data_IF_288849768429
#
_entry.id   IF_288849768429
#
_cell.length_a   1.000
_cell.length_b   1.000
_cell.length_c   1.000
_cell.angle_alpha   90.00
_cell.angle_beta   90.00
_cell.angle_gamma   90.00
#
_symmetry.space_group_name_H-M   'P 1'
#
loop_
_entity.id
_entity.type
_entity.pdbx_description
1 polymer ?
#
# COMPACT_ATOMS: atom_id res chain seq x y z
N UNK A 1 -11.50 8.95 15.87
CA UNK A 1 -12.34 8.76 14.82
C UNK A 1 -10.90 7.52 15.23
N UNK A 2 -10.99 5.99 14.77
CA UNK A 2 -9.95 5.23 15.36
C UNK A 2 -8.71 4.83 13.95
N UNK A 3 -7.70 5.11 14.13
CA UNK A 3 -6.68 5.18 13.05
C UNK A 3 -7.19 3.63 11.67
N UNK A 4 -7.99 2.90 12.54
CA UNK A 4 -8.07 1.49 11.92
C UNK A 4 -9.23 1.96 10.30
N UNK A 5 -10.05 2.88 11.51
CA UNK A 5 -11.59 3.08 10.71
C UNK A 5 -10.96 3.64 9.14
N UNK A 6 -9.69 5.16 9.75
CA UNK A 6 -9.55 5.71 8.80
C UNK A 6 -8.87 5.00 7.71
N UNK A 7 -7.60 3.83 7.78
CA UNK A 7 -7.64 3.24 7.10
C UNK A 7 -8.14 2.46 5.84
N UNK A 8 -9.53 1.73 6.90
CA UNK A 8 -10.28 1.14 5.66
C UNK A 8 -10.89 2.13 4.92
N UNK A 9 -11.55 3.14 4.99
CA UNK A 9 -12.25 4.06 4.22
C UNK A 9 -10.92 4.79 3.41
N UNK A 10 -9.74 5.10 3.80
CA UNK A 10 -8.84 5.50 2.66
C UNK A 10 -7.49 4.69 1.71
N UNK A 11 -7.56 3.80 2.19
CA UNK A 11 -7.02 2.81 1.95
C UNK A 11 -7.45 1.71 1.47
N UNK A 12 -8.47 0.63 2.25
CA UNK A 12 -8.51 -0.76 1.44
C UNK A 12 -9.86 -0.42 0.69
N UNK A 13 -10.64 0.57 0.93
CA UNK A 13 -11.94 0.47 0.01
C UNK A 13 -11.61 1.25 -1.33
N UNK A 14 -10.55 2.07 -1.72
CA UNK A 14 -9.77 2.29 -3.15
C UNK A 14 -9.43 1.03 -3.31
N UNK A 15 -8.71 0.41 -2.74
CA UNK A 15 -7.79 -1.42 -3.18
C UNK A 15 -8.75 -2.64 -3.70
N UNK A 16 -9.90 -2.53 -2.81
CA UNK A 16 -10.96 -3.44 -3.36
C UNK A 16 -11.80 -2.62 -4.38
N UNK A 17 -11.82 -2.06 -4.79
CA UNK A 17 -12.76 -1.54 -5.53
C UNK A 17 -11.90 -1.55 -7.21
N UNK A 18 -10.42 -1.00 -6.73
CA UNK A 18 -9.56 -1.63 -8.07
C UNK A 18 -9.19 -2.47 -8.21
N UNK A 19 -9.32 -3.37 -7.43
CA UNK A 19 -8.79 -4.78 -7.75
C UNK A 19 -10.41 -6.19 -7.95
N UNK A 20 -11.48 -5.35 -7.87
CA UNK A 20 -12.80 -6.17 -7.83
C UNK A 20 -12.61 -5.43 -9.81
N UNK A 21 -12.45 -4.57 -9.89
CA UNK A 21 -12.72 -4.07 -11.69
C UNK A 21 -11.60 -4.59 -12.26
N UNK A 22 -10.41 -4.98 -12.13
CA UNK A 22 -9.10 -5.14 -12.22
C UNK A 22 -8.24 -6.53 -12.43
N UNK A 23 -9.54 -6.95 -11.63
CA UNK A 23 -8.60 -8.49 -10.47
C UNK A 23 -7.73 -9.25 -11.63
N UNK A 24 -8.28 -9.52 -12.89
CA UNK A 24 -7.35 -10.67 -14.32
C UNK A 24 -6.36 -10.00 -14.39
N UNK A 25 -6.23 -8.68 -14.52
CA UNK A 25 -4.75 -7.92 -15.17
C UNK A 25 -3.89 -7.60 -13.64
N UNK A 26 -4.49 -7.72 -12.37
CA UNK A 26 -3.42 -7.08 -11.45
C UNK A 26 -3.35 -8.81 -10.75
N UNK A 27 -3.70 -10.10 -11.09
CA UNK A 27 -3.53 -11.33 -10.86
C UNK A 27 -1.97 -11.51 -11.07
N UNK A 28 -1.92 -11.24 -12.04
CA UNK A 28 -0.45 -11.02 -13.09
C UNK A 28 0.66 -10.64 -12.44
N UNK A 29 0.49 -10.02 -11.81
CA UNK A 29 1.74 -9.09 -11.27
C UNK A 29 1.52 -9.61 -9.71
N UNK A 30 0.16 -10.08 -9.07
CA UNK A 30 0.94 -10.50 -7.85
C UNK A 30 2.54 -10.43 -7.22
N UNK A 31 3.28 -11.19 -7.81
CA UNK A 31 4.63 -11.30 -7.35
C UNK A 31 4.75 -10.07 -7.22
N UNK A 32 4.89 -9.05 -8.38
CA UNK A 32 5.46 -7.36 -8.12
C UNK A 32 4.86 -6.87 -7.06
N UNK A 33 3.38 -6.84 -6.83
CA UNK A 33 3.19 -6.01 -5.47
C UNK A 33 3.38 -7.09 -4.56
N UNK A 34 3.60 -8.10 -4.13
CA UNK A 34 4.55 -8.90 -2.74
C UNK A 34 5.65 -7.99 -2.43
N UNK A 35 6.94 -7.99 -3.84
CA UNK A 35 8.44 -7.64 -3.79
C UNK A 35 7.93 -6.04 -3.17
N UNK A 36 7.02 -5.42 -3.79
CA UNK A 36 7.09 -4.40 -3.19
C UNK A 36 6.96 -4.24 -1.73
N UNK A 37 5.97 -5.18 -1.37
CA UNK A 37 5.55 -5.17 -0.15
C UNK A 37 6.41 -5.71 0.55
N UNK A 38 7.65 -6.49 0.57
CA UNK A 38 8.33 -6.71 0.84
C UNK A 38 9.23 -6.40 1.30
N UNK A 39 10.14 -5.23 0.33
CA UNK A 39 10.71 -4.06 0.30
C UNK A 39 10.59 -2.78 1.05
N UNK A 40 9.07 -2.72 0.93
CA UNK A 40 8.96 -1.85 2.14
C UNK A 40 8.98 -1.63 2.96
N UNK A 41 8.37 -3.26 3.79
CA UNK A 41 8.20 -3.50 4.67
C UNK A 41 10.19 -3.17 5.62
N UNK A 42 11.34 -4.08 4.82
CA UNK A 42 12.10 -4.50 4.92
C UNK A 42 12.86 -2.87 5.34
N UNK A 43 12.63 -1.84 4.41
CA UNK A 43 13.18 -0.42 4.54
C UNK A 43 12.65 0.25 5.63
N UNK A 44 11.15 0.55 5.65
CA UNK A 44 10.21 1.66 6.28
C UNK A 44 10.29 0.94 7.82
N UNK A 45 10.49 -0.37 8.07
CA UNK A 45 10.29 -0.72 9.71
C UNK A 45 11.44 -0.47 10.18
N UNK A 46 12.72 -0.40 10.26
CA UNK A 46 13.68 -0.33 10.44
C UNK A 46 13.62 1.08 10.52
N UNK A 47 13.25 2.05 9.94
CA UNK A 47 13.38 3.43 9.74
C UNK A 47 12.64 4.08 10.82
N UNK A 48 11.19 3.77 10.87
CA UNK A 48 10.14 3.76 11.78
C UNK A 48 10.45 3.58 13.55
N UNK A 49 10.72 1.92 13.62
CA UNK A 49 11.34 1.83 14.85
C UNK A 49 12.45 2.74 15.38
N UNK A 50 13.25 2.86 14.57
CA UNK A 50 14.31 4.16 14.76
C UNK A 50 13.91 5.75 15.61
N UNK A 51 12.77 6.11 14.50
CA UNK A 51 11.96 7.79 14.60
C UNK A 51 11.42 7.36 15.91
N UNK A 52 10.79 5.92 16.30
CA UNK A 52 10.10 6.12 17.59
C UNK A 52 10.99 6.03 18.66
N UNK A 53 12.37 5.21 18.80
CA UNK A 53 13.09 5.47 19.70
C UNK A 53 13.80 6.69 19.66
N UNK A 54 13.91 7.61 18.95
CA UNK A 54 14.48 8.74 19.42
C UNK A 54 13.59 9.57 19.19
N UNK A 55 11.98 9.51 20.00
CA UNK A 55 10.89 10.10 20.42
C UNK A 55 11.28 11.38 19.00
N UNK A 56 11.32 11.50 17.91
CA UNK A 56 11.03 11.93 16.71
C UNK A 56 9.50 11.96 16.22
N UNK A 57 8.87 10.89 16.59
CA UNK A 57 7.76 10.44 15.95
C UNK A 57 7.05 9.70 17.21
N UNK A 58 5.67 10.12 17.29
CA UNK A 58 5.19 9.77 18.77
C UNK A 58 3.99 9.29 18.10
N UNK A 59 3.17 7.55 18.60
CA UNK A 59 1.92 7.64 18.78
C UNK A 59 0.91 7.59 19.46
N UNK A 60 0.09 8.33 19.65
CA UNK A 60 -0.80 9.10 20.53
C UNK A 60 -1.37 7.67 21.00
N UNK A 61 -1.61 7.21 22.43
CA UNK A 61 -2.36 6.21 22.35
C UNK A 61 -3.51 5.64 22.55
N UNK A 62 -4.48 7.04 22.58
CA UNK A 62 -5.93 6.98 22.66
C UNK A 62 -6.60 6.76 21.36
N UNK A 63 -5.87 6.22 20.18
CA UNK A 63 -6.08 6.41 19.01
C UNK A 63 -5.92 4.71 18.24
N UNK A 64 -5.07 4.03 18.60
CA UNK A 64 -4.50 2.63 18.45
C UNK A 64 -5.15 1.96 19.22
N UNK A 65 -5.06 0.73 18.68
CA UNK A 65 -5.79 -0.55 19.32
C UNK A 65 -5.35 -1.20 20.58
N UNK A 66 -4.19 -0.67 20.69
CA UNK A 66 -3.13 -1.07 21.95
C UNK A 66 -2.23 -2.43 21.31
N UNK A 67 -2.27 -2.83 20.34
CA UNK A 67 -1.13 -3.87 19.74
C UNK A 67 -0.07 -3.38 19.21
N UNK A 68 1.63 -3.33 20.25
CA UNK A 68 2.25 -3.45 19.33
C UNK A 68 3.45 -4.49 18.90
N UNK A 69 4.04 -4.47 18.10
CA UNK A 69 4.82 -5.66 17.41
C UNK A 69 6.19 -4.80 16.92
N UNK A 70 7.19 -4.91 17.94
CA UNK A 70 8.67 -4.46 17.04
C UNK A 70 9.06 -3.41 18.25
N UNK A 71 7.73 -2.43 18.55
CA UNK A 71 7.64 -0.92 18.85
C UNK A 71 7.17 -0.19 17.90
N UNK A 72 5.99 -0.91 17.49
CA UNK A 72 5.05 0.13 16.71
C UNK A 72 4.20 -0.49 16.55
N UNK A 73 2.86 0.50 16.47
CA UNK A 73 1.32 0.04 16.31
C UNK A 73 1.60 -0.83 15.11
N UNK A 74 0.03 -1.80 15.27
CA UNK A 74 -0.10 -2.74 13.96
C UNK A 74 -0.44 -2.06 13.17
N UNK A 75 -1.25 -0.97 13.12
CA UNK A 75 -1.57 -0.03 12.25
C UNK A 75 -0.91 0.80 11.17
N UNK A 76 0.37 1.00 11.61
CA UNK A 76 1.99 0.86 11.03
C UNK A 76 1.91 0.28 10.16
N UNK A 77 1.78 -1.21 10.33
CA UNK A 77 2.67 -2.19 9.28
C UNK A 77 1.56 -2.49 8.53
N UNK A 78 -0.26 -2.06 8.85
CA UNK A 78 -0.99 -2.08 7.53
C UNK A 78 -1.28 -1.02 6.57
N UNK A 79 -0.66 0.39 7.42
CA UNK A 79 -0.89 1.41 6.36
C UNK A 79 0.54 0.94 5.52
N UNK A 80 1.91 0.42 6.11
CA UNK A 80 2.84 0.10 5.14
C UNK A 80 2.05 -0.78 3.85
N UNK A 81 1.88 -1.73 4.95
CA UNK A 81 1.53 -3.10 3.61
C UNK A 81 0.44 -2.62 2.55
N UNK A 82 -0.71 -1.66 2.97
CA UNK A 82 -1.75 -1.53 2.50
C UNK A 82 -1.55 0.03 1.44
N UNK A 83 -1.24 0.87 1.45
CA UNK A 83 -0.18 2.07 0.53
C UNK A 83 0.71 1.54 -0.18
N UNK A 84 1.58 0.84 -0.04
CA UNK A 84 2.15 0.29 -0.80
C UNK A 84 1.63 -0.91 -1.79
N UNK A 85 0.71 -1.44 -1.23
CA UNK A 85 -0.28 -2.64 -2.50
C UNK A 85 -1.05 -1.30 -3.51
N UNK A 86 -1.34 -0.37 -2.95
CA UNK A 86 -2.02 0.43 -3.64
C UNK A 86 -1.27 1.61 -4.75
N UNK A 87 -0.46 1.93 -4.43
CA UNK A 87 0.60 2.57 -5.41
C UNK A 87 1.15 1.52 -6.51
N UNK A 88 1.56 0.43 -5.68
CA UNK A 88 1.52 -0.66 -7.02
C UNK A 88 0.55 -1.06 -7.67
N UNK A 89 -0.50 -1.10 -7.29
CA UNK A 89 -1.82 -1.32 -8.12
C UNK A 89 -2.17 -0.06 -9.32
N UNK A 90 -2.04 1.22 -8.60
CA UNK A 90 -2.19 2.21 -9.47
C UNK A 90 -1.02 2.20 -10.71
N UNK A 91 0.39 2.59 -9.61
CA UNK A 91 0.99 2.16 -11.45
C UNK A 91 0.87 0.78 -12.25
N UNK A 92 0.66 0.18 -12.25
CA UNK A 92 -0.04 -0.98 -13.25
C UNK A 92 -0.91 -1.07 -13.52
N UNK A 93 -1.98 -0.31 -13.16
CA UNK A 93 -3.23 0.21 -14.08
C UNK A 93 -2.69 1.47 -15.02
N UNK A 94 -1.55 2.01 -14.68
CA UNK A 94 -1.85 3.53 -15.57
C UNK A 94 -0.44 2.47 -16.54
N UNK A 95 0.30 1.48 -16.43
CA UNK A 95 1.18 0.90 -17.23
C UNK A 95 0.26 0.10 -18.12
N UNK A 96 -0.85 -0.37 -17.68
CA UNK A 96 -2.17 -0.66 -18.46
C UNK A 96 -2.53 0.02 -19.44
N UNK A 97 -2.71 1.51 -19.08
CA UNK A 97 -3.30 1.99 -19.57
C UNK A 97 -2.89 2.73 -20.96
N UNK A 98 -1.41 3.20 -20.61
CA UNK A 98 -0.56 3.25 -21.46
C UNK A 98 0.03 2.26 -22.82
N UNK A 99 -0.15 1.45 -22.15
CA UNK A 99 0.17 -0.42 -23.34
C UNK A 99 -1.44 -0.06 -24.39
N UNK A 100 -2.69 -0.25 -23.45
CA UNK A 100 -3.38 0.34 -24.20
C UNK A 100 -3.66 1.07 -25.82
N UNK A 101 -3.18 2.32 -24.98
CA UNK A 101 -3.30 3.87 -26.12
C UNK A 101 -2.07 3.55 -27.07
N UNK A 102 -0.81 2.81 -26.66
CA UNK A 102 0.13 2.94 -27.73
C UNK A 102 -0.53 1.54 -28.89
N UNK A 103 -1.33 0.68 -28.43
CA UNK A 103 -1.66 0.20 -29.51
C UNK A 103 -2.58 0.72 -30.25
N UNK A 104 -3.70 1.42 -29.63
CA UNK A 104 -4.53 2.34 -30.53
C UNK A 104 -4.08 3.47 -31.73
N UNK A 105 -2.99 4.00 -30.65
CA UNK A 105 -2.11 5.01 -32.07
C UNK A 105 -1.05 4.15 -33.06
N UNK A 106 -0.33 3.06 -32.81
CA UNK A 106 0.33 1.96 -33.71
C UNK A 106 -0.41 1.49 -34.74
N UNK A 107 -1.75 1.49 -34.36
CA UNK A 107 -2.64 0.47 -35.55
C UNK A 107 -3.01 1.15 -36.80
N UNK A 108 -2.91 2.11 -36.93
CA UNK A 108 -3.35 3.50 -37.95
C UNK A 108 -2.64 3.37 -39.13
N UNK A 109 -2.18 1.99 -39.49
CA UNK A 109 -1.15 1.78 -41.00
C UNK A 109 -1.75 0.76 -41.63
#
# INVERSE_FOLDING_TARGET
MNYLAWLLLFVWLPIILMWALNWGYLLQYKRTVLYCIGWALLFSVPWDVWAVRTQIWLFPSDTNVGLWIAGLPLEEYLFIIFVTMMISTVTLLLKRRLELREQADGGGI
#
